data_IF_798267206242
#
_entry.id   IF_798267206242
#
_cell.length_a   1.000
_cell.length_b   1.000
_cell.length_c   1.000
_cell.angle_alpha   90.00
_cell.angle_beta   90.00
_cell.angle_gamma   90.00
#
_symmetry.space_group_name_H-M   'P 1'
#
loop_
_entity.id
_entity.type
_entity.pdbx_description
1 polymer ?
#
# COMPACT_ATOMS: atom_id res chain seq x y z
N UNK A 1 -13.67 3.75 -41.33
CA UNK A 1 -12.95 3.33 -42.58
C UNK A 1 -11.56 3.39 -42.27
N UNK A 2 -10.84 4.25 -42.14
CA UNK A 2 -9.51 4.52 -41.14
C UNK A 2 -9.27 3.78 -40.21
N UNK A 3 -9.96 2.89 -39.05
CA UNK A 3 -9.38 1.97 -38.27
C UNK A 3 -9.20 0.76 -38.66
N UNK A 4 -10.50 0.37 -39.59
CA UNK A 4 -9.80 -1.39 -40.34
C UNK A 4 -8.89 -1.55 -40.95
N UNK A 5 -8.40 -0.04 -41.61
CA UNK A 5 -6.44 0.13 -42.20
C UNK A 5 -5.66 0.18 -41.51
N UNK A 6 -5.88 0.16 -40.04
CA UNK A 6 -4.39 0.56 -39.06
C UNK A 6 -4.64 -0.73 -38.21
N UNK A 7 -5.27 -1.89 -37.88
CA UNK A 7 -5.13 -2.62 -37.28
C UNK A 7 -5.51 -3.87 -38.69
N UNK A 8 -5.51 -3.61 -39.45
CA UNK A 8 -5.22 -4.81 -40.45
C UNK A 8 -3.49 -4.69 -40.92
N UNK A 9 -2.60 -3.43 -40.84
CA UNK A 9 -2.00 -2.95 -40.95
C UNK A 9 -0.70 -3.37 -40.02
N UNK A 10 -0.83 -3.60 -38.32
CA UNK A 10 -0.68 -4.28 -37.23
C UNK A 10 -0.58 -5.27 -36.98
N UNK A 11 -1.26 -6.21 -37.53
CA UNK A 11 -1.39 -7.63 -37.48
C UNK A 11 -0.83 -8.27 -38.51
N UNK A 12 0.24 -7.68 -39.67
CA UNK A 12 0.97 -8.12 -40.25
C UNK A 12 2.15 -8.25 -39.95
N UNK A 13 2.55 -7.94 -39.32
CA UNK A 13 4.56 -7.66 -38.64
C UNK A 13 4.85 -8.29 -37.82
N UNK A 14 4.23 -9.00 -37.25
CA UNK A 14 4.72 -9.83 -35.83
C UNK A 14 4.70 -10.96 -35.70
N UNK A 15 5.80 -11.61 -36.77
CA UNK A 15 6.24 -13.08 -36.72
C UNK A 15 7.94 -12.74 -36.78
N UNK A 16 8.23 -13.11 -35.78
CA UNK A 16 9.31 -13.55 -34.94
C UNK A 16 10.22 -12.65 -34.02
N UNK A 17 10.01 -13.50 -32.74
CA UNK A 17 11.04 -13.28 -31.64
C UNK A 17 10.67 -13.84 -30.37
N UNK A 18 10.96 -15.13 -30.24
CA UNK A 18 11.30 -15.86 -28.96
C UNK A 18 11.06 -15.86 -27.61
N UNK A 19 10.54 -16.78 -27.04
CA UNK A 19 9.83 -16.95 -25.72
C UNK A 19 11.20 -16.55 -24.27
N UNK A 20 10.71 -15.94 -23.34
CA UNK A 20 10.72 -16.21 -22.29
C UNK A 20 9.88 -16.50 -21.34
N UNK A 21 9.99 -17.32 -20.07
CA UNK A 21 9.10 -17.67 -19.01
C UNK A 21 8.91 -16.73 -18.12
N UNK A 22 7.47 -16.42 -17.57
CA UNK A 22 6.98 -15.48 -16.67
C UNK A 22 7.19 -16.10 -15.49
N UNK A 23 8.95 -16.15 -14.80
CA UNK A 23 8.30 -16.33 -13.52
C UNK A 23 9.94 -15.16 -12.96
N UNK A 24 9.11 -14.20 -12.34
CA UNK A 24 10.03 -12.72 -11.35
C UNK A 24 9.44 -12.25 -10.83
N UNK A 25 8.66 -12.74 -9.47
CA UNK A 25 8.25 -12.09 -8.21
C UNK A 25 9.65 -12.16 -7.33
N UNK A 26 10.23 -10.91 -7.73
CA UNK A 26 11.44 -11.02 -6.80
C UNK A 26 10.89 -10.62 -5.89
N UNK A 27 11.57 -11.97 -4.79
CA UNK A 27 12.12 -11.46 -3.19
C UNK A 27 13.10 -10.71 -3.06
N UNK A 28 13.25 -9.76 -2.43
CA UNK A 28 14.62 -9.84 -1.69
C UNK A 28 14.83 -10.50 -0.56
N UNK A 29 15.78 -11.18 -1.04
CA UNK A 29 16.40 -12.24 0.09
C UNK A 29 17.54 -11.69 0.46
N UNK A 30 17.13 -11.47 1.45
CA UNK A 30 18.95 -10.91 2.03
C UNK A 30 19.83 -12.29 2.18
N UNK A 31 21.26 -11.49 1.91
CA UNK A 31 22.33 -12.32 1.70
C UNK A 31 22.74 -12.85 2.68
N UNK A 32 23.04 -14.39 2.81
CA UNK A 32 23.44 -15.12 3.79
C UNK A 32 25.07 -15.11 2.92
N UNK A 33 25.64 -14.99 3.54
CA UNK A 33 27.46 -14.94 3.32
C UNK A 33 27.65 -16.09 4.40
N UNK A 34 28.08 -17.53 4.08
CA UNK A 34 28.46 -18.40 4.43
C UNK A 34 29.81 -18.42 4.78
N UNK A 35 30.36 -17.87 6.19
CA UNK A 35 31.94 -17.97 5.63
C UNK A 35 32.07 -19.30 6.93
N UNK A 36 33.15 -20.10 6.42
CA UNK A 36 33.67 -21.38 6.99
C UNK A 36 34.17 -20.72 8.35
N UNK A 37 33.92 -21.69 9.40
CA UNK A 37 34.31 -21.88 10.70
C UNK A 37 36.09 -22.57 10.15
N UNK A 38 37.07 -21.64 10.92
CA UNK A 38 38.88 -22.05 11.07
C UNK A 38 38.52 -21.54 12.34
N UNK A 39 38.82 -22.44 13.69
CA UNK A 39 39.03 -22.96 14.30
C UNK A 39 40.17 -22.53 15.54
N UNK A 40 40.56 -21.04 15.99
CA UNK A 40 41.34 -20.51 17.05
C UNK A 40 41.44 -20.69 18.46
N UNK A 41 41.70 -21.33 19.42
CA UNK A 41 41.34 -21.45 20.16
C UNK A 41 42.55 -20.47 20.83
N UNK A 42 41.56 -19.65 21.67
CA UNK A 42 42.07 -18.24 22.15
C UNK A 42 41.49 -18.38 23.69
N UNK A 43 42.45 -18.96 24.92
CA UNK A 43 42.32 -18.58 26.01
C UNK A 43 42.01 -17.11 26.74
N UNK A 44 40.91 -17.08 27.73
CA UNK A 44 40.41 -16.74 28.19
C UNK A 44 40.63 -14.95 28.36
N UNK A 45 39.37 -14.04 28.29
CA UNK A 45 39.51 -12.61 29.21
C UNK A 45 38.01 -12.39 29.33
N UNK A 46 37.85 -12.61 30.14
CA UNK A 46 36.37 -12.03 31.23
C UNK A 46 36.07 -11.02 30.19
N UNK A 47 35.07 -11.28 29.36
CA UNK A 47 34.08 -10.58 28.88
C UNK A 47 32.89 -10.73 29.93
N UNK A 48 32.55 -8.96 30.74
CA UNK A 48 31.93 -8.50 31.31
C UNK A 48 30.89 -8.40 30.37
N UNK A 49 29.92 -9.29 30.47
CA UNK A 49 28.50 -8.97 29.46
C UNK A 49 27.77 -7.95 29.93
N UNK A 50 27.84 -6.65 29.47
CA UNK A 50 27.09 -5.47 29.65
C UNK A 50 25.90 -5.87 29.55
N UNK A 51 25.00 -6.03 30.67
CA UNK A 51 23.89 -6.25 30.92
C UNK A 51 23.22 -5.02 30.45
N UNK A 52 22.37 -5.45 29.46
CA UNK A 52 21.51 -4.32 28.67
C UNK A 52 20.89 -3.93 29.91
N UNK A 53 20.73 -2.41 30.02
CA UNK A 53 20.07 -1.90 30.93
C UNK A 53 18.11 -1.88 30.42
N UNK A 54 17.44 -1.96 31.79
CA UNK A 54 16.26 -2.59 31.71
C UNK A 54 15.16 -1.60 31.51
N UNK A 55 15.53 -0.10 31.81
CA UNK A 55 14.99 1.18 32.39
C UNK A 55 15.78 2.25 32.11
N UNK A 56 14.73 3.44 31.92
CA UNK A 56 15.98 4.70 31.15
C UNK A 56 14.67 5.61 30.97
N UNK A 57 15.47 6.59 30.39
CA UNK A 57 14.53 7.65 29.72
C UNK A 57 14.92 8.12 28.47
N UNK A 58 13.18 8.01 27.98
CA UNK A 58 12.95 7.94 26.22
C UNK A 58 12.19 9.37 25.75
N UNK A 59 11.62 10.91 26.27
CA UNK A 59 11.50 11.67 26.01
C UNK A 59 12.40 12.60 24.71
N UNK A 60 11.50 12.94 24.03
CA UNK A 60 12.07 13.65 23.03
C UNK A 60 13.60 15.00 23.87
N UNK A 61 13.85 15.44 22.36
CA UNK A 61 15.08 16.61 22.96
C UNK A 61 14.38 17.64 23.40
N UNK A 62 15.24 18.24 24.66
CA UNK A 62 15.10 19.25 25.58
C UNK A 62 14.22 18.96 26.93
N UNK A 63 13.39 17.40 26.62
CA UNK A 63 12.69 17.09 27.75
C UNK A 63 12.99 15.01 27.73
N UNK A 64 14.11 14.86 27.47
CA UNK A 64 14.54 13.59 27.56
C UNK A 64 14.18 12.90 29.16
N UNK A 65 14.31 13.71 30.08
CA UNK A 65 13.64 13.19 31.29
C UNK A 65 12.61 13.07 31.63
N UNK A 66 11.18 13.41 30.87
CA UNK A 66 9.98 13.58 31.18
C UNK A 66 9.30 12.29 30.75
N UNK A 67 9.86 11.85 30.16
CA UNK A 67 9.42 10.01 29.73
C UNK A 67 10.48 9.13 30.19
N UNK A 68 10.22 8.25 30.88
CA UNK A 68 10.91 6.95 30.99
C UNK A 68 9.98 5.30 30.31
N UNK A 69 10.69 4.63 30.18
CA UNK A 69 10.75 3.10 29.92
C UNK A 69 11.30 2.12 30.95
N UNK A 70 10.53 1.18 30.98
CA UNK A 70 11.13 0.20 31.78
C UNK A 70 10.47 -1.20 31.60
N UNK A 71 11.34 -2.58 31.18
CA UNK A 71 11.49 -3.49 30.28
C UNK A 71 11.32 -4.65 31.17
N UNK A 72 10.07 -5.18 32.06
CA UNK A 72 9.88 -6.63 32.86
C UNK A 72 10.35 -7.55 31.56
N UNK A 73 11.71 -7.98 31.99
CA UNK A 73 12.31 -9.36 31.26
C UNK A 73 11.04 -10.93 31.41
N UNK A 74 10.36 -10.98 32.51
CA UNK A 74 9.93 -12.32 32.99
C UNK A 74 8.41 -11.95 31.98
N UNK A 75 8.03 -11.07 32.15
CA UNK A 75 6.24 -10.97 31.90
C UNK A 75 6.36 -10.10 29.53
N UNK A 76 8.02 -9.87 29.46
CA UNK A 76 7.55 -9.07 28.23
C UNK A 76 7.18 -8.09 27.89
N UNK A 77 6.79 -7.38 29.04
CA UNK A 77 6.06 -5.71 29.06
C UNK A 77 7.35 -5.03 28.83
N UNK A 78 7.14 -4.00 28.04
CA UNK A 78 7.97 -2.78 27.95
C UNK A 78 6.61 -1.81 28.22
N UNK A 79 6.98 -0.75 29.53
CA UNK A 79 6.17 0.11 29.83
C UNK A 79 6.79 1.63 29.81
N UNK A 80 5.74 2.24 28.97
CA UNK A 80 6.32 3.80 28.86
C UNK A 80 5.75 4.47 29.63
N UNK A 81 5.96 5.33 30.34
CA UNK A 81 5.70 6.24 31.47
C UNK A 81 6.11 7.85 31.51
N UNK A 82 5.42 8.71 32.16
CA UNK A 82 5.41 9.83 32.35
C UNK A 82 4.59 11.36 31.69
N UNK A 83 5.31 12.23 31.35
CA UNK A 83 4.50 13.25 31.25
C UNK A 83 5.70 13.81 29.76
N UNK A 84 4.57 13.82 28.51
CA UNK A 84 5.86 14.57 26.91
C UNK A 84 5.56 13.68 26.38
N UNK A 85 6.06 14.09 25.03
CA UNK A 85 5.84 13.60 23.95
C UNK A 85 7.50 12.20 24.04
N UNK A 86 7.52 11.00 23.48
CA UNK A 86 8.81 10.46 23.04
C UNK A 86 9.74 10.89 22.11
N UNK A 87 10.94 10.76 22.33
CA UNK A 87 11.91 11.16 21.20
C UNK A 87 11.55 10.37 19.65
N UNK A 88 12.37 10.52 18.60
CA UNK A 88 11.89 9.73 17.06
C UNK A 88 13.14 9.22 17.07
N UNK A 89 13.17 7.93 16.48
CA UNK A 89 13.98 6.98 16.64
C UNK A 89 14.57 7.04 15.32
N UNK A 90 16.24 6.52 15.03
CA UNK A 90 16.71 5.80 13.93
C UNK A 90 16.72 4.43 14.28
N UNK A 91 15.91 4.49 12.85
CA UNK A 91 16.26 2.65 12.74
C UNK A 91 16.79 2.42 11.52
N UNK A 92 17.90 1.33 11.40
CA UNK A 92 18.73 1.23 9.86
C UNK A 92 19.57 -0.32 10.52
N UNK A 93 20.21 -0.56 9.25
CA UNK A 93 21.57 -1.66 9.55
C UNK A 93 22.49 -1.29 10.64
N UNK A 94 23.03 -0.04 10.19
CA UNK A 94 23.87 0.41 10.62
C UNK A 94 23.71 1.19 12.69
N UNK A 95 22.36 1.24 12.39
CA UNK A 95 22.02 2.28 13.75
C UNK A 95 20.53 2.26 14.10
N UNK A 96 20.14 1.97 15.23
CA UNK A 96 18.84 1.22 16.25
C UNK A 96 19.18 2.27 17.66
N UNK A 97 18.80 3.62 17.42
CA UNK A 97 18.99 4.58 18.24
C UNK A 97 17.18 4.02 19.98
N UNK A 98 16.43 3.36 19.72
CA UNK A 98 15.47 2.91 20.60
C UNK A 98 16.12 2.32 21.73
N UNK A 99 16.17 2.59 22.60
CA UNK A 99 16.90 2.11 24.52
C UNK A 99 16.47 0.80 24.61
N UNK A 100 15.82 0.24 24.00
CA UNK A 100 14.81 -0.85 24.14
C UNK A 100 15.12 -1.56 22.89
N UNK A 101 15.92 -1.33 21.92
CA UNK A 101 16.42 -2.42 21.11
C UNK A 101 16.65 -3.34 21.22
N UNK A 102 18.06 -4.25 22.52
CA UNK A 102 19.05 -4.89 22.56
C UNK A 102 17.48 -6.37 22.88
N UNK A 103 16.54 -5.83 22.97
CA UNK A 103 15.07 -6.83 23.23
C UNK A 103 13.67 -6.49 22.61
N UNK A 104 13.99 -6.09 21.26
CA UNK A 104 13.13 -6.10 20.09
C UNK A 104 12.41 -7.64 19.74
N UNK A 105 12.91 -8.46 20.48
CA UNK A 105 12.19 -9.99 19.69
C UNK A 105 11.98 -10.53 21.04
N UNK A 106 11.85 -10.25 22.06
CA UNK A 106 11.05 -11.00 23.88
C UNK A 106 10.15 -9.82 23.60
N UNK A 107 9.78 -8.12 23.44
CA UNK A 107 9.04 -7.59 23.81
C UNK A 107 7.45 -8.50 23.17
N UNK A 108 6.67 -8.65 24.46
CA UNK A 108 5.16 -8.92 23.83
C UNK A 108 4.25 -7.66 24.14
N UNK A 109 4.33 -7.30 25.13
CA UNK A 109 3.73 -6.21 25.02
C UNK A 109 4.15 -4.43 25.15
N UNK A 110 3.43 -3.86 24.74
CA UNK A 110 3.84 -1.99 25.00
C UNK A 110 2.88 -1.81 25.60
N UNK A 111 2.95 -1.47 27.00
CA UNK A 111 1.99 -0.40 27.57
C UNK A 111 2.27 1.00 27.62
N UNK A 112 1.39 2.21 27.37
CA UNK A 112 1.87 3.68 27.15
C UNK A 112 1.14 4.03 28.58
N UNK A 113 1.09 4.74 29.73
CA UNK A 113 0.49 5.08 30.50
C UNK A 113 0.15 6.51 29.81
N UNK A 114 -0.93 6.70 30.42
CA UNK A 114 -1.77 8.37 30.63
C UNK A 114 -0.70 9.70 30.76
N UNK A 115 -0.61 10.86 30.86
CA UNK A 115 0.22 11.38 30.80
C UNK A 115 1.48 11.56 29.46
N UNK A 116 1.71 10.63 28.98
CA UNK A 116 2.29 10.84 27.65
C UNK A 116 1.94 11.10 26.55
N UNK A 117 2.00 11.84 25.56
CA UNK A 117 1.63 12.86 24.84
C UNK A 117 1.84 12.59 23.45
N UNK A 118 3.22 11.83 23.27
CA UNK A 118 3.16 11.96 21.52
C UNK A 118 4.33 10.39 21.42
N UNK A 119 3.81 9.62 20.68
CA UNK A 119 4.67 8.18 20.49
C UNK A 119 5.99 8.61 19.16
N UNK A 120 7.21 8.72 19.19
CA UNK A 120 7.84 8.87 18.30
C UNK A 120 7.97 7.86 17.40
N UNK A 121 8.47 8.63 16.39
CA UNK A 121 8.81 7.54 14.90
C UNK A 121 9.84 6.46 15.16
N UNK A 122 9.24 5.76 14.35
CA UNK A 122 10.13 3.94 15.16
C UNK A 122 10.21 3.34 15.82
N UNK A 123 9.47 4.18 17.06
CA UNK A 123 9.41 3.80 18.48
C UNK A 123 9.10 2.44 18.73
N UNK A 124 8.59 1.93 17.72
CA UNK A 124 8.18 0.43 18.50
C UNK A 124 8.26 -0.58 17.21
N UNK A 125 8.93 -0.15 15.85
CA UNK A 125 9.07 -0.88 14.94
C UNK A 125 9.79 -2.46 14.81
N UNK A 126 9.35 -3.38 14.06
CA UNK A 126 10.48 -4.57 14.10
C UNK A 126 10.34 -4.88 15.74
N UNK A 127 9.67 -4.97 16.28
CA UNK A 127 9.34 -5.59 17.39
C UNK A 127 8.66 -7.19 17.05
N UNK A 128 9.13 -8.11 17.02
CA UNK A 128 8.90 -9.55 16.09
C UNK A 128 7.64 -10.18 17.09
N UNK A 129 7.69 -10.05 18.26
CA UNK A 129 6.90 -10.91 19.72
C UNK A 129 6.25 -10.19 19.62
N UNK A 130 6.31 -8.97 19.20
CA UNK A 130 5.10 -8.08 20.06
C UNK A 130 3.71 -8.48 19.53
N UNK A 131 2.54 -8.70 20.89
CA UNK A 131 1.13 -8.68 20.13
C UNK A 131 0.21 -8.28 20.78
N UNK A 132 0.38 -7.55 21.61
CA UNK A 132 -0.58 -6.53 22.22
C UNK A 132 0.01 -4.91 22.48
N UNK A 133 -0.32 -3.85 22.37
CA UNK A 133 -0.28 -2.42 22.49
C UNK A 133 -1.60 -1.61 22.98
N UNK A 134 -1.27 -0.39 23.67
CA UNK A 134 -2.63 0.64 23.74
C UNK A 134 -1.93 1.90 23.15
N UNK A 135 -2.59 2.61 22.93
CA UNK A 135 -2.79 3.99 22.70
C UNK A 135 -3.79 5.04 23.51
N UNK A 136 -3.53 6.03 24.44
CA UNK A 136 -3.69 6.42 25.44
C UNK A 136 -4.54 7.87 24.77
N UNK A 137 -5.63 8.28 25.65
CA UNK A 137 -6.56 9.06 25.29
C UNK A 137 -5.27 10.61 25.39
N UNK A 138 -4.24 10.55 25.58
CA UNK A 138 -3.17 11.80 26.22
C UNK A 138 -2.41 12.15 25.00
N UNK A 139 -2.41 11.14 24.15
CA UNK A 139 -1.76 10.89 22.93
C UNK A 139 -2.38 12.46 22.03
N UNK A 140 -1.31 13.12 21.71
CA UNK A 140 -1.46 14.35 20.68
C UNK A 140 -0.40 14.64 19.30
N UNK A 141 0.80 13.53 19.85
CA UNK A 141 1.58 13.21 18.58
C UNK A 141 1.78 12.04 18.39
N UNK A 142 1.35 11.79 16.95
CA UNK A 142 2.23 10.12 16.27
C UNK A 142 3.24 10.50 15.01
N UNK A 143 4.46 9.81 15.28
CA UNK A 143 5.51 9.62 14.28
C UNK A 143 5.27 8.37 13.37
N UNK A 144 5.79 8.60 12.25
CA UNK A 144 5.87 7.65 11.49
C UNK A 144 6.62 6.52 11.53
N UNK A 145 5.69 4.96 10.88
CA UNK A 145 6.74 3.80 11.23
C UNK A 145 6.26 3.29 12.48
N UNK A 146 5.41 3.77 13.22
CA UNK A 146 5.47 3.53 14.68
C UNK A 146 5.56 1.53 15.14
N UNK A 147 4.79 1.12 14.12
CA UNK A 147 4.33 -0.53 14.59
C UNK A 147 5.12 -1.07 13.61
N UNK A 148 5.84 -0.41 12.33
CA UNK A 148 5.93 -1.06 11.21
C UNK A 148 7.02 -2.55 11.44
N UNK A 149 6.40 -3.58 10.38
CA UNK A 149 6.78 -4.75 10.97
C UNK A 149 6.46 -5.93 11.88
N UNK A 150 5.80 -5.24 12.90
CA UNK A 150 5.32 -6.35 13.74
C UNK A 150 4.45 -6.93 13.42
N UNK A 151 5.10 -8.34 13.05
CA UNK A 151 4.32 -9.09 12.48
C UNK A 151 3.54 -10.29 13.21
N UNK A 152 3.55 -10.11 14.50
CA UNK A 152 2.69 -10.56 15.87
C UNK A 152 1.60 -9.75 16.05
N UNK A 153 2.05 -8.54 16.00
CA UNK A 153 0.78 -7.87 16.29
C UNK A 153 -1.11 -8.09 15.93
N UNK A 154 -1.70 -8.20 16.90
CA UNK A 154 -3.32 -8.31 16.58
C UNK A 154 -4.00 -7.74 17.32
N UNK A 155 -3.44 -6.70 18.38
CA UNK A 155 -4.61 -6.10 19.21
C UNK A 155 -3.57 -5.00 19.71
N UNK A 156 -4.39 -3.59 18.96
CA UNK A 156 -3.95 -2.13 19.60
C UNK A 156 -4.98 -1.92 20.27
N UNK A 157 -5.26 -1.19 21.52
CA UNK A 157 -6.76 -0.33 21.98
C UNK A 157 -6.62 0.95 22.24
N UNK A 158 -7.29 1.40 21.34
CA UNK A 158 -7.15 2.44 21.15
C UNK A 158 -8.30 3.31 22.54
N UNK A 159 -7.82 4.40 23.50
CA UNK A 159 -8.50 4.83 24.22
C UNK A 159 -10.02 5.01 23.68
N UNK A 160 -10.95 4.90 24.82
CA UNK A 160 -12.58 5.07 23.92
C UNK A 160 -12.69 6.22 23.48
N UNK A 161 -11.81 8.37 24.22
CA UNK A 161 -12.07 9.07 23.89
C UNK A 161 -10.64 9.60 23.04
N UNK A 162 -9.74 9.02 22.24
CA UNK A 162 -8.83 9.31 21.40
C UNK A 162 -9.46 10.36 20.24
N UNK A 163 -8.68 11.31 20.01
CA UNK A 163 -8.38 12.32 19.06
C UNK A 163 -7.37 12.09 17.96
N UNK A 164 -7.64 11.96 17.13
CA UNK A 164 -6.56 11.39 16.13
C UNK A 164 -5.66 13.22 15.92
N UNK A 165 -4.59 13.23 16.29
CA UNK A 165 -3.57 14.59 16.00
C UNK A 165 -3.58 14.56 14.15
N UNK A 166 -3.83 16.51 14.29
CA UNK A 166 -3.62 16.84 12.87
C UNK A 166 -2.25 16.61 12.46
N UNK A 167 -2.20 16.08 11.40
CA UNK A 167 -0.45 15.84 10.84
C UNK A 167 -0.23 16.45 9.35
N UNK A 168 0.87 16.53 9.01
CA UNK A 168 1.38 17.14 7.56
C UNK A 168 2.00 15.84 6.71
N UNK A 169 1.54 15.13 5.76
CA UNK A 169 2.42 14.48 4.91
C UNK A 169 3.34 14.58 4.11
N UNK A 170 4.53 14.73 4.34
CA UNK A 170 5.55 14.73 3.73
C UNK A 170 6.27 14.16 2.41
N UNK A 171 5.24 12.74 2.79
CA UNK A 171 6.06 11.73 1.92
C UNK A 171 5.24 12.03 -0.03
N UNK A 172 4.48 13.01 -0.01
CA UNK A 172 3.64 12.83 -1.34
C UNK A 172 4.29 13.82 -1.99
N UNK A 173 5.05 13.39 -3.43
CA UNK A 173 5.28 13.90 -4.55
C UNK A 173 3.84 15.07 -5.55
N UNK A 174 2.69 14.81 -4.64
CA UNK A 174 1.50 15.28 -5.50
C UNK A 174 1.05 16.08 -4.77
N UNK A 175 1.73 16.70 -3.34
CA UNK A 175 0.85 17.88 -2.65
C UNK A 175 0.91 17.40 -0.96
N UNK A 176 1.11 18.12 -0.25
CA UNK A 176 1.05 17.68 1.26
C UNK A 176 -0.45 17.44 1.51
N UNK A 177 -0.80 16.54 2.51
CA UNK A 177 -1.59 16.21 2.57
C UNK A 177 -1.72 16.87 4.28
N UNK A 178 -2.59 17.92 4.92
CA UNK A 178 -2.69 18.09 6.27
C UNK A 178 -4.15 17.63 6.75
N UNK A 179 -3.93 17.02 7.98
CA UNK A 179 -5.27 16.29 8.54
C UNK A 179 -4.90 15.31 9.61
N UNK A 180 -6.17 15.07 9.88
CA UNK A 180 -6.67 13.52 10.96
C UNK A 180 -5.86 11.90 10.04
N UNK A 181 -5.01 11.65 9.99
CA UNK A 181 -4.66 10.53 9.30
C UNK A 181 -3.77 9.62 9.94
N UNK A 182 -3.99 8.28 9.79
CA UNK A 182 -3.30 7.28 10.02
C UNK A 182 -1.82 7.74 9.64
N UNK A 183 -0.99 7.73 10.86
CA UNK A 183 0.67 8.03 9.99
C UNK A 183 1.19 7.29 9.23
N UNK A 184 2.18 7.57 8.68
CA UNK A 184 3.16 6.97 7.61
C UNK A 184 3.69 5.49 7.94
N UNK A 185 3.42 4.24 7.41
CA UNK A 185 3.39 3.60 7.58
C UNK A 185 3.13 3.01 8.97
N UNK A 186 2.60 3.43 9.51
CA UNK A 186 2.36 2.87 11.27
C UNK A 186 1.74 1.43 11.56
N UNK A 187 1.12 0.82 10.68
CA UNK A 187 1.32 -0.83 10.76
C UNK A 187 1.42 -0.97 9.58
N UNK A 188 2.66 -0.82 8.58
CA UNK A 188 3.11 -0.91 7.67
C UNK A 188 3.40 -2.87 7.64
N UNK A 189 2.94 -4.15 7.25
CA UNK A 189 3.80 -5.44 7.50
C UNK A 189 3.51 -5.46 8.82
N UNK A 190 2.53 -5.29 9.62
CA UNK A 190 1.95 -5.96 10.79
C UNK A 190 0.77 -7.32 10.03
N UNK A 191 1.34 -7.94 9.58
CA UNK A 191 0.63 -8.93 8.93
C UNK A 191 -0.60 -9.90 9.80
N UNK A 192 -0.56 -9.92 11.00
CA UNK A 192 -1.63 -10.62 12.00
C UNK A 192 -2.70 -9.61 12.18
N UNK A 193 -2.21 -8.04 12.14
CA UNK A 193 -3.07 -7.20 12.63
C UNK A 193 -4.59 -7.14 11.62
N UNK A 194 -5.80 -6.81 12.25
CA UNK A 194 -7.19 -6.94 11.65
C UNK A 194 -7.35 -8.39 11.21
N UNK A 195 -6.82 -9.65 11.36
CA UNK A 195 -7.72 -10.47 11.24
C UNK A 195 -9.20 -10.72 11.76
N UNK A 196 -10.71 -11.04 10.99
CA UNK A 196 -11.30 -11.11 11.03
C UNK A 196 -12.63 -9.30 11.97
N UNK A 197 -11.26 -8.74 11.79
CA UNK A 197 -11.66 -7.14 12.25
C UNK A 197 -11.84 -6.38 10.94
N UNK A 198 -13.02 -5.19 11.52
CA UNK A 198 -13.79 -4.49 10.46
C UNK A 198 -13.01 -2.87 10.38
N UNK A 199 -12.02 -2.20 9.57
CA UNK A 199 -10.83 -1.26 10.22
C UNK A 199 -11.90 0.10 10.45
N UNK A 200 -13.15 0.28 10.11
CA UNK A 200 -13.88 2.05 10.63
C UNK A 200 -14.74 1.61 12.00
N UNK A 201 -14.85 0.51 12.15
CA UNK A 201 -15.26 -0.28 13.65
C UNK A 201 -13.84 0.44 14.40
N UNK A 202 -13.06 -0.80 14.33
CA UNK A 202 -11.66 -0.53 14.84
C UNK A 202 -10.67 0.61 14.97
N UNK A 203 -10.76 1.64 14.05
CA UNK A 203 -9.74 2.69 13.60
C UNK A 203 -11.05 3.96 14.56
N UNK A 204 -10.32 4.74 15.26
CA UNK A 204 -11.20 5.79 15.84
C UNK A 204 -11.40 6.77 14.52
N UNK A 205 -12.69 7.34 14.78
CA UNK A 205 -13.55 7.87 13.65
C UNK A 205 -13.37 9.40 13.67
N UNK A 206 -12.19 9.98 14.55
CA UNK A 206 -11.55 11.18 14.33
C UNK A 206 -10.41 11.02 12.59
N UNK A 207 -10.52 9.95 13.03
CA UNK A 207 -9.27 9.70 11.58
C UNK A 207 -9.92 9.88 10.11
N UNK A 208 -9.77 11.23 9.81
CA UNK A 208 -9.96 10.98 8.16
C UNK A 208 -9.41 10.52 7.04
N UNK A 209 -7.95 10.09 7.01
CA UNK A 209 -7.26 9.77 5.92
C UNK A 209 -6.10 8.13 6.67
N UNK A 210 -5.86 8.19 5.60
CA UNK A 210 -4.36 6.83 5.70
C UNK A 210 -2.90 7.40 5.10
N UNK A 211 -2.11 7.44 6.11
CA UNK A 211 -0.94 7.59 5.15
C UNK A 211 -0.48 7.06 4.08
N UNK A 212 0.83 6.91 4.06
CA UNK A 212 1.60 6.12 2.84
C UNK A 212 1.93 4.93 3.53
N UNK A 213 1.60 4.03 2.95
CA UNK A 213 1.55 2.27 3.52
C UNK A 213 1.40 2.25 4.76
N UNK A 214 0.07 2.70 5.24
CA UNK A 214 0.20 2.76 6.63
C UNK A 214 -0.49 1.36 6.95
N UNK A 215 -1.52 0.54 6.36
CA UNK A 215 -2.35 -0.45 6.37
C UNK A 215 -1.59 -1.62 5.49
N UNK A 216 -0.55 -1.53 5.00
CA UNK A 216 0.42 -1.81 3.60
C UNK A 216 0.19 -3.28 4.52
N UNK A 217 -0.06 -4.49 3.74
CA UNK A 217 0.11 -6.01 4.17
C UNK A 217 -0.63 -6.46 5.49
N UNK A 218 -1.93 -5.63 6.10
CA UNK A 218 -2.94 -5.95 7.11
C UNK A 218 -3.92 -6.80 6.80
N UNK A 219 -5.13 -7.59 8.03
CA UNK A 219 -5.82 -8.29 6.97
C UNK A 219 -7.00 -7.77 7.72
N UNK A 220 -7.80 -6.31 8.05
CA UNK A 220 -8.30 -5.74 7.91
C UNK A 220 -9.36 -6.05 6.55
N UNK A 221 -10.62 -6.57 6.83
CA UNK A 221 -11.96 -6.07 5.72
C UNK A 221 -12.23 -4.37 6.06
N UNK A 222 -12.42 -3.72 5.17
CA UNK A 222 -12.90 -1.81 4.72
C UNK A 222 -13.99 -2.48 4.50
N UNK A 223 -15.43 -1.94 4.89
CA UNK A 223 -16.26 -0.81 4.68
C UNK A 223 -16.13 0.83 4.51
N UNK A 224 -15.70 0.79 3.26
CA UNK A 224 -15.58 1.95 2.58
C UNK A 224 -17.09 2.99 2.72
N UNK A 225 -18.18 2.67 2.63
CA UNK A 225 -19.42 3.22 2.64
C UNK A 225 -19.55 3.38 3.79
N UNK A 226 -19.10 3.09 4.99
CA UNK A 226 -19.05 3.67 6.36
C UNK A 226 -18.20 4.54 6.72
N UNK A 227 -17.20 4.94 5.83
CA UNK A 227 -16.51 6.09 6.23
C UNK A 227 -16.47 7.55 5.60
N UNK A 228 -17.42 8.15 5.80
CA UNK A 228 -18.32 8.79 4.95
C UNK A 228 -16.68 10.37 5.28
N UNK A 229 -16.55 10.17 6.63
CA UNK A 229 -15.27 11.27 6.64
C UNK A 229 -14.14 10.80 6.34
N UNK A 230 -13.80 9.99 5.03
CA UNK A 230 -12.35 10.06 4.07
C UNK A 230 -11.94 10.78 3.51
N UNK A 231 -11.28 11.48 3.51
CA UNK A 231 -10.63 12.49 2.67
C UNK A 231 -9.15 12.38 2.15
N UNK A 232 -8.33 11.25 2.39
CA UNK A 232 -6.98 11.10 1.86
C UNK A 232 -6.90 9.65 2.31
N UNK A 233 -6.71 9.24 1.12
CA UNK A 233 -5.75 7.88 0.53
C UNK A 233 -4.06 8.11 0.73
N UNK A 234 -3.04 7.56 1.01
CA UNK A 234 -1.81 7.79 0.61
C UNK A 234 -1.48 6.80 0.18
N UNK A 235 -0.11 6.97 -0.68
CA UNK A 235 0.50 5.90 -1.50
C UNK A 235 0.70 4.52 -1.20
N UNK A 236 0.21 3.28 -1.82
CA UNK A 236 0.20 1.93 -0.81
C UNK A 236 -0.63 2.12 0.40
N UNK A 237 -1.42 3.17 0.75
CA UNK A 237 -2.13 2.81 2.13
C UNK A 237 -2.78 1.24 2.52
N UNK A 238 -3.37 0.51 1.25
CA UNK A 238 -4.03 -0.49 1.48
C UNK A 238 -3.34 -1.64 0.86
N UNK A 239 -2.06 -1.17 0.16
CA UNK A 239 -1.51 -2.45 -0.92
C UNK A 239 -1.33 -4.00 0.02
N UNK A 240 -1.20 -4.99 -0.79
CA UNK A 240 -1.27 -6.34 -0.29
C UNK A 240 -2.08 -6.48 0.78
N UNK A 241 -3.56 -5.75 1.27
CA UNK A 241 -4.60 -6.10 1.78
C UNK A 241 -5.75 -7.30 1.11
N UNK A 242 -5.25 -8.58 1.95
CA UNK A 242 -6.22 -9.49 0.90
C UNK A 242 -7.92 -9.67 1.30
N UNK A 243 -8.31 -8.94 2.22
CA UNK A 243 -9.58 -9.11 2.33
C UNK A 243 -10.56 -7.75 2.12
N UNK A 244 -9.88 -6.72 1.11
CA UNK A 244 -10.67 -5.64 0.48
C UNK A 244 -11.58 -6.53 -0.24
N UNK A 245 -13.12 -5.52 -0.56
CA UNK A 245 -13.68 -6.31 -1.29
C UNK A 245 -13.98 -5.27 -2.68
N UNK A 246 -15.02 -3.85 -2.07
CA UNK A 246 -15.28 -2.82 -2.95
C UNK A 246 -14.88 -1.11 -2.15
N UNK A 247 -14.57 -0.65 -3.04
CA UNK A 247 -14.47 1.02 -2.92
C UNK A 247 -14.82 1.68 -4.10
N UNK A 248 -15.21 2.49 -3.75
CA UNK A 248 -15.64 4.05 -4.76
C UNK A 248 -15.17 5.30 -4.46
N UNK A 249 -14.19 5.76 -5.74
CA UNK A 249 -13.48 6.81 -5.70
C UNK A 249 -14.33 7.95 -6.05
N UNK A 250 -14.08 8.71 -5.05
CA UNK A 250 -15.05 10.12 -5.31
C UNK A 250 -13.95 11.45 -5.60
N UNK A 251 -14.74 12.61 -5.74
CA UNK A 251 -13.51 13.89 -5.74
C UNK A 251 -13.34 14.40 -4.64
N UNK A 252 -14.45 13.75 -3.54
CA UNK A 252 -14.21 14.39 -2.11
C UNK A 252 -12.38 13.73 -1.47
N UNK A 253 -12.37 12.78 -1.90
CA UNK A 253 -11.17 11.97 -1.71
C UNK A 253 -9.76 11.85 -2.43
N UNK A 254 -8.77 12.49 -1.33
CA UNK A 254 -7.40 12.85 -2.38
C UNK A 254 -6.68 12.20 -2.01
N UNK A 255 -5.85 11.23 -3.79
CA UNK A 255 -5.18 10.09 -3.34
C UNK A 255 -3.71 10.55 -3.41
N UNK A 256 -3.07 10.35 -2.46
CA UNK A 256 -1.50 10.69 -2.43
C UNK A 256 -0.80 9.79 -3.50
N UNK A 257 0.62 10.20 -4.19
CA UNK A 257 1.36 9.42 -4.64
C UNK A 257 3.00 9.49 -4.11
N UNK A 258 3.74 8.81 -4.35
CA UNK A 258 4.78 7.98 -4.42
C UNK A 258 6.08 8.24 -5.60
N UNK A 259 6.40 9.24 -5.68
CA UNK A 259 7.30 9.49 -7.00
C UNK A 259 5.86 9.65 -7.89
N UNK A 260 5.47 9.03 -9.20
CA UNK A 260 4.25 9.27 -9.60
C UNK A 260 3.45 8.10 -9.63
N UNK A 261 3.44 7.61 -9.09
CA UNK A 261 2.49 5.93 -8.64
C UNK A 261 1.83 5.96 -7.07
N UNK A 262 0.38 5.95 -7.41
CA UNK A 262 -0.07 5.81 -6.05
C UNK A 262 -0.46 4.67 -5.24
N UNK A 263 -0.22 3.31 -6.38
CA UNK A 263 -0.28 1.85 -5.62
C UNK A 263 -1.00 1.84 -4.22
N UNK A 264 -2.44 2.89 -4.48
CA UNK A 264 -3.51 2.27 -3.34
C UNK A 264 -3.22 1.76 -2.85
N UNK A 265 -4.11 0.43 -4.01
CA UNK A 265 -4.89 -0.38 -3.96
C UNK A 265 -3.54 -1.68 -4.34
N UNK A 266 -2.55 -1.78 -4.34
CA UNK A 266 -1.78 -2.64 -5.18
C UNK A 266 -1.52 -4.18 -4.78
N UNK A 267 -2.06 -4.90 -5.33
CA UNK A 267 -2.05 -6.22 -4.74
C UNK A 267 -3.15 -6.77 -4.09
N UNK A 268 -3.84 -5.93 -3.63
CA UNK A 268 -5.04 -6.25 -2.63
C UNK A 268 -6.21 -6.87 -3.09
N UNK A 269 -6.73 -7.40 -2.39
CA UNK A 269 -8.07 -8.43 -2.71
C UNK A 269 -9.29 -7.85 -3.22
N UNK A 270 -9.36 -6.57 -3.66
CA UNK A 270 -10.24 -5.48 -4.29
C UNK A 270 -10.76 -6.42 -5.28
N UNK A 271 -12.38 -6.93 -5.03
CA UNK A 271 -13.12 -7.44 -6.18
C UNK A 271 -14.04 -6.30 -7.19
N UNK A 272 -14.39 -5.18 -6.43
CA UNK A 272 -15.10 -4.19 -7.29
C UNK A 272 -14.63 -2.73 -6.74
N UNK A 273 -14.72 -1.82 -7.73
CA UNK A 273 -13.99 -0.90 -8.10
C UNK A 273 -15.22 0.37 -8.66
N UNK A 274 -15.80 1.38 -8.52
CA UNK A 274 -16.61 2.34 -8.91
C UNK A 274 -15.49 4.06 -9.01
N UNK A 275 -15.31 4.18 -10.04
CA UNK A 275 -14.60 5.72 -10.05
C UNK A 275 -15.71 6.52 -10.85
N UNK A 276 -15.74 7.53 -10.08
CA UNK A 276 -16.76 9.22 -9.86
C UNK A 276 -15.42 10.22 -10.07
N UNK A 277 -14.15 10.07 -10.27
CA UNK A 277 -13.49 11.00 -10.30
C UNK A 277 -13.34 11.37 -12.14
N UNK A 278 -12.16 12.71 -12.30
CA UNK A 278 -12.14 12.72 -13.63
C UNK A 278 -10.85 12.23 -13.86
N UNK A 279 -10.02 11.30 -13.36
CA UNK A 279 -8.94 10.62 -13.49
C UNK A 279 -8.75 9.51 -13.07
N UNK A 280 -8.46 8.18 -13.15
CA UNK A 280 -8.14 7.25 -12.84
C UNK A 280 -6.42 7.19 -11.99
N UNK A 281 -5.89 7.10 -11.13
CA UNK A 281 -4.44 7.46 -10.31
C UNK A 281 -3.58 6.30 -11.10
N UNK A 282 -2.51 6.76 -11.21
CA UNK A 282 -1.21 5.98 -11.88
C UNK A 282 -1.44 4.81 -11.37
N UNK A 283 -1.23 3.61 -11.35
CA UNK A 283 -1.13 2.40 -10.62
C UNK A 283 -2.05 2.21 -9.76
N UNK A 284 -3.16 2.64 -9.53
CA UNK A 284 -3.85 2.72 -8.74
C UNK A 284 -4.63 1.21 -7.78
N UNK A 285 -4.89 0.47 -8.87
CA UNK A 285 -5.63 -1.41 -8.88
C UNK A 285 -4.46 -1.88 -9.30
N UNK A 286 -3.30 -2.00 -9.70
CA UNK A 286 -2.40 -2.57 -10.27
C UNK A 286 -1.97 -4.22 -9.52
N UNK A 287 -2.47 -5.20 -9.87
CA UNK A 287 -2.39 -6.09 -9.49
C UNK A 287 -3.23 -6.89 -8.87
N UNK A 288 -4.35 -6.09 -8.48
CA UNK A 288 -5.60 -6.50 -7.88
C UNK A 288 -5.81 -7.55 -8.99
N UNK A 289 -5.71 -8.81 -8.64
CA UNK A 289 -5.89 -10.25 -9.04
C UNK A 289 -7.31 -10.94 -8.68
N UNK A 290 -8.06 -9.99 -7.87
CA UNK A 290 -9.60 -10.30 -7.82
C UNK A 290 -10.16 -9.38 -8.49
N UNK A 291 -9.93 -8.39 -8.75
CA UNK A 291 -11.00 -7.09 -9.48
C UNK A 291 -11.16 -7.85 -10.47
N UNK A 292 -12.67 -7.61 -10.73
CA UNK A 292 -13.73 -8.26 -12.22
C UNK A 292 -14.45 -7.40 -12.00
N UNK A 293 -14.67 -6.30 -11.19
CA UNK A 293 -15.99 -5.29 -11.83
C UNK A 293 -15.38 -3.77 -11.80
N UNK A 294 -15.22 -3.49 -12.84
CA UNK A 294 -14.73 -1.86 -12.64
C UNK A 294 -16.16 -1.27 -13.30
N UNK A 295 -16.49 -0.22 -12.68
CA UNK A 295 -17.56 0.75 -13.20
C UNK A 295 -16.82 2.48 -13.18
N UNK A 296 -16.46 2.68 -14.53
CA UNK A 296 -16.35 4.30 -15.08
C UNK A 296 -17.42 4.91 -15.14
N UNK A 297 -17.87 6.03 -14.09
CA UNK A 297 -18.68 6.84 -13.95
C UNK A 297 -18.32 7.71 -14.88
N UNK A 298 -19.56 8.89 -15.81
CA UNK A 298 -19.46 9.47 -16.59
C UNK A 298 -18.67 10.59 -16.49
N UNK A 299 -18.17 10.94 -15.60
CA UNK A 299 -17.08 12.29 -15.10
C UNK A 299 -15.35 11.83 -15.25
N UNK A 300 -15.55 10.71 -15.67
CA UNK A 300 -13.98 9.69 -15.95
C UNK A 300 -13.74 10.19 -17.09
N UNK A 301 -12.51 10.77 -17.36
CA UNK A 301 -11.84 11.59 -18.67
C UNK A 301 -10.52 10.58 -18.94
N UNK A 302 -9.54 10.64 -18.08
CA UNK A 302 -8.65 9.70 -17.95
C UNK A 302 -8.26 8.75 -17.40
N UNK A 303 -7.78 7.25 -17.96
CA UNK A 303 -7.25 6.53 -17.25
C UNK A 303 -5.61 6.59 -17.04
N UNK A 304 -4.76 6.74 -15.97
CA UNK A 304 -3.67 6.97 -15.82
C UNK A 304 -2.79 5.90 -16.13
N UNK A 305 -1.78 5.73 -16.25
CA UNK A 305 -0.86 4.43 -16.62
C UNK A 305 -0.93 3.14 -15.87
N UNK A 306 -0.60 2.13 -16.03
CA UNK A 306 -0.35 0.85 -14.92
C UNK A 306 -2.14 0.66 -14.32
N UNK A 307 -2.94 1.40 -13.93
CA UNK A 307 -4.12 1.83 -13.41
C UNK A 307 -4.55 0.70 -13.01
N UNK A 308 -4.68 -0.54 -13.83
CA UNK A 308 -5.73 -2.07 -13.93
C UNK A 308 -4.21 -2.83 -14.24
N UNK A 309 -3.62 -2.72 -14.21
CA UNK A 309 -2.12 -3.56 -14.97
C UNK A 309 -2.58 -4.55 -14.15
N UNK A 310 -2.86 -6.54 -14.70
CA UNK A 310 -2.99 -7.57 -14.06
C UNK A 310 -3.95 -7.50 -13.42
N UNK A 311 -5.50 -6.75 -13.72
CA UNK A 311 -6.55 -7.26 -13.16
C UNK A 311 -7.00 -8.40 -13.79
N UNK A 312 -8.29 -8.70 -13.16
CA UNK A 312 -9.03 -10.15 -13.29
C UNK A 312 -10.81 -9.91 -14.21
N UNK A 313 -10.32 -8.35 -14.61
CA UNK A 313 -11.76 -7.93 -15.08
C UNK A 313 -11.63 -8.68 -16.56
N UNK A 314 -13.36 -8.80 -16.91
CA UNK A 314 -13.91 -9.31 -18.24
C UNK A 314 -14.32 -8.48 -19.04
N UNK A 315 -14.76 -7.87 -18.61
CA UNK A 315 -15.49 -6.56 -19.74
C UNK A 315 -14.99 -5.24 -19.38
N UNK A 316 -15.33 -4.71 -19.99
CA UNK A 316 -14.69 -3.44 -19.82
C UNK A 316 -15.93 -2.30 -21.17
N UNK A 317 -16.79 -1.26 -20.81
CA UNK A 317 -17.18 -0.64 -21.27
C UNK A 317 -16.80 0.66 -21.68
N UNK A 318 -15.69 1.30 -22.07
CA UNK A 318 -15.21 2.73 -21.88
C UNK A 318 -16.09 4.02 -22.62
N UNK A 319 -17.13 4.37 -21.49
CA UNK A 319 -17.95 5.45 -21.83
C UNK A 319 -17.16 6.73 -22.94
N UNK A 320 -18.05 7.02 -23.30
CA UNK A 320 -17.94 8.37 -24.33
C UNK A 320 -17.12 9.64 -23.89
N UNK A 321 -17.52 9.44 -22.90
CA UNK A 321 -16.09 11.42 -21.98
C UNK A 321 -14.60 10.98 -21.87
N UNK A 322 -14.43 9.48 -21.90
CA UNK A 322 -12.83 8.93 -21.77
C UNK A 322 -12.36 9.20 -22.95
N UNK A 323 -11.21 10.34 -22.76
CA UNK A 323 -10.37 11.04 -23.72
C UNK A 323 -9.41 10.24 -23.96
N UNK A 324 -8.58 9.64 -22.83
CA UNK A 324 -7.03 8.70 -22.80
C UNK A 324 -7.55 7.77 -21.85
N UNK A 325 -6.58 6.55 -22.32
CA UNK A 325 -5.74 5.39 -21.80
C UNK A 325 -4.41 5.49 -21.39
N UNK A 326 -3.59 5.42 -20.78
CA UNK A 326 -2.54 5.30 -20.65
C UNK A 326 -1.92 4.79 -20.88
N UNK A 327 -0.19 4.23 -20.90
CA UNK A 327 0.51 3.25 -21.25
C UNK A 327 0.16 1.40 -20.07
N UNK A 328 0.13 0.95 -20.57
CA UNK A 328 0.23 -0.26 -20.14
C UNK A 328 -1.57 -0.63 -18.76
N UNK A 329 -2.09 0.48 -19.10
CA UNK A 329 -3.18 0.79 -18.12
C UNK A 329 -3.97 -0.75 -17.76
N UNK A 330 -4.42 -1.33 -18.89
CA UNK A 330 -4.91 -3.15 -18.51
C UNK A 330 -3.86 -4.38 -19.26
N UNK A 331 -2.96 -3.82 -19.18
CA UNK A 331 -1.62 -4.61 -19.35
C UNK A 331 -2.22 -5.72 -18.85
N UNK A 332 -1.70 -7.06 -18.78
CA UNK A 332 -1.88 -8.54 -18.69
C UNK A 332 -3.01 -9.18 -17.77
N UNK A 333 -4.29 -8.33 -18.38
CA UNK A 333 -5.93 -8.60 -18.20
C UNK A 333 -6.11 -10.03 -18.92
N UNK A 334 -5.58 -11.25 -18.58
CA UNK A 334 -5.73 -12.37 -18.64
C UNK A 334 -7.34 -12.85 -19.23
N UNK A 335 -7.51 -12.43 -18.19
CA UNK A 335 -9.51 -12.86 -18.22
C UNK A 335 -10.20 -11.75 -18.66
N UNK A 336 -9.81 -10.61 -19.71
CA UNK A 336 -10.47 -10.07 -20.58
C UNK A 336 -11.04 -10.31 -21.56
N UNK A 337 -12.29 -10.37 -21.62
CA UNK A 337 -12.34 -11.15 -23.33
C UNK A 337 -13.56 -10.39 -23.83
N UNK A 338 -13.93 -8.82 -23.50
CA UNK A 338 -15.04 -8.05 -24.29
C UNK A 338 -14.51 -6.76 -23.95
N UNK A 339 -14.14 -5.52 -24.84
CA UNK A 339 -14.23 -4.37 -24.57
C UNK A 339 -14.93 -3.63 -25.72
N UNK A 340 -15.43 -2.60 -25.07
CA UNK A 340 -16.67 -1.74 -25.92
C UNK A 340 -15.88 -0.12 -25.94
N UNK A 341 -15.82 0.38 -26.91
CA UNK A 341 -15.63 2.10 -27.20
C UNK A 341 -16.80 3.08 -27.54
N UNK A 342 -17.30 3.62 -26.52
CA UNK A 342 -18.29 4.71 -27.22
C UNK A 342 -18.12 5.63 -27.33
N UNK A 343 -17.09 6.13 -27.67
CA UNK A 343 -16.76 7.66 -27.83
C UNK A 343 -15.22 7.75 -28.40
N UNK A 344 -14.47 8.60 -28.42
CA UNK A 344 -13.50 8.85 -29.09
C UNK A 344 -12.50 9.15 -27.95
N UNK A 345 -11.31 8.17 -28.25
CA UNK A 345 -10.61 8.11 -27.62
C UNK A 345 -8.96 7.40 -28.23
N UNK A 346 -8.25 8.22 -27.01
CA UNK A 346 -6.79 7.80 -27.36
C UNK A 346 -6.06 6.67 -26.56
N UNK A 347 -5.49 5.82 -27.03
CA UNK A 347 -4.86 4.56 -26.62
C UNK A 347 -3.15 5.07 -26.34
N UNK A 348 -2.42 5.08 -25.03
CA UNK A 348 -0.80 4.85 -25.04
C UNK A 348 -0.44 3.43 -25.07
N UNK A 349 0.93 3.25 -24.98
CA UNK A 349 1.41 2.49 -25.41
C UNK A 349 0.85 0.68 -24.50
N UNK A 350 1.03 -0.15 -25.45
CA UNK A 350 0.72 -1.58 -24.68
C UNK A 350 -0.89 -1.58 -23.96
N UNK A 351 -1.76 -1.05 -24.04
CA UNK A 351 -2.89 -0.50 -22.94
C UNK A 351 -3.18 -1.90 -22.73
N UNK A 352 -3.31 -3.07 -23.58
CA UNK A 352 -4.65 -4.16 -23.64
C UNK A 352 -3.56 -5.02 -24.16
N UNK A 353 -1.86 -5.24 -23.91
CA UNK A 353 -1.04 -6.16 -24.48
C UNK A 353 -1.18 -7.36 -23.40
N UNK A 354 -1.23 -8.57 -24.22
CA UNK A 354 -1.07 -9.79 -22.93
C UNK A 354 -2.75 -9.97 -22.55
N UNK A 355 -3.64 -9.06 -22.91
CA UNK A 355 -5.16 -9.52 -22.57
C UNK A 355 -5.43 -10.56 -23.18
N UNK A 356 -6.54 -11.28 -22.67
CA UNK A 356 -8.19 -12.31 -23.57
C UNK A 356 -8.65 -11.77 -24.75
N UNK A 357 -8.57 -10.58 -24.84
CA UNK A 357 -9.85 -9.73 -25.64
C UNK A 357 -9.96 -10.74 -26.97
N UNK A 358 -11.81 -11.25 -27.24
CA UNK A 358 -12.38 -12.04 -28.36
C UNK A 358 -12.98 -11.22 -29.06
N UNK A 359 -13.60 -10.04 -28.39
CA UNK A 359 -14.65 -8.89 -28.83
C UNK A 359 -14.30 -7.78 -28.21
N UNK A 360 -14.24 -7.10 -29.84
CA UNK A 360 -13.88 -5.41 -29.65
C UNK A 360 -15.28 -4.76 -30.61
N UNK A 361 -15.82 -4.18 -29.96
CA UNK A 361 -17.03 -3.29 -30.08
C UNK A 361 -16.57 -1.71 -30.75
N UNK A 362 -16.52 -1.15 -31.59
CA UNK A 362 -16.32 -0.03 -31.60
C UNK A 362 -17.63 0.60 -32.17
N UNK A 363 -18.48 1.27 -31.22
CA UNK A 363 -19.75 1.78 -31.73
C UNK A 363 -19.91 3.09 -32.91
N UNK A 364 -20.76 3.54 -33.06
CA UNK A 364 -21.23 4.25 -34.48
C UNK A 364 -20.56 5.69 -33.42
N UNK A 365 -19.77 6.46 -34.20
CA UNK A 365 -19.17 7.68 -33.34
C UNK A 365 -18.14 7.59 -33.12
N UNK A 366 -18.00 6.48 -32.31
CA UNK A 366 -16.54 6.05 -31.73
C UNK A 366 -15.58 6.43 -32.71
N UNK A 367 -13.94 6.81 -32.12
CA UNK A 367 -13.04 6.99 -32.68
C UNK A 367 -11.77 6.00 -31.54
N UNK A 368 -11.13 5.40 -32.01
CA UNK A 368 -9.61 4.52 -31.47
C UNK A 368 -8.68 5.17 -32.17
N UNK A 369 -7.46 5.60 -31.56
CA UNK A 369 -6.49 6.43 -31.84
C UNK A 369 -5.36 6.00 -30.94
N UNK A 370 -4.08 5.31 -31.65
CA UNK A 370 -3.41 4.53 -31.01
C UNK A 370 -2.08 5.71 -30.90
N UNK A 371 -1.13 5.96 -30.11
CA UNK A 371 -0.33 6.86 -30.35
C UNK A 371 1.23 6.13 -30.33
N UNK A 372 0.93 4.80 -29.97
CA UNK A 372 2.52 3.98 -29.40
C UNK A 372 2.25 2.95 -30.39
N UNK A 373 3.35 1.91 -29.94
CA UNK A 373 3.10 0.76 -30.46
C UNK A 373 1.82 0.19 -30.34
N UNK A 374 2.01 -1.35 -30.75
CA UNK A 374 1.03 -2.57 -30.67
C UNK A 374 -0.18 -1.91 -28.95
N UNK A 375 -1.19 -1.74 -28.96
CA UNK A 375 -1.93 -1.74 -27.79
C UNK A 375 -2.67 -2.90 -27.28
N UNK A 376 -2.98 -3.83 -28.69
CA UNK A 376 -3.66 -4.63 -28.50
C UNK A 376 -2.23 -6.44 -28.65
N UNK A 377 -1.57 -6.25 -28.37
CA UNK A 377 -0.41 -7.04 -28.67
C UNK A 377 -0.57 -8.61 -28.01
N UNK A 378 -1.21 -9.52 -28.39
CA UNK A 378 -0.97 -10.71 -27.65
C UNK A 378 -0.21 -11.31 -26.93
N UNK A 379 -0.57 -12.52 -25.93
CA UNK A 379 0.86 -13.22 -25.42
C UNK A 379 0.47 -14.03 -26.31
N UNK A 380 1.21 -15.07 -27.27
CA UNK A 380 0.68 -16.44 -27.71
C UNK A 380 0.66 -16.86 -28.88
N UNK A 381 0.04 -17.88 -29.97
CA UNK A 381 -0.11 -17.99 -31.22
C UNK A 381 -1.52 -17.69 -31.57
N UNK A 382 -2.20 -16.99 -30.26
CA UNK A 382 -3.98 -16.25 -31.35
C UNK A 382 -4.13 -15.10 -31.16
N UNK A 383 -4.35 -14.81 -32.28
CA UNK A 383 -4.56 -13.24 -32.45
C UNK A 383 -5.85 -13.06 -30.93
N UNK A 384 -5.18 -12.13 -30.00
CA UNK A 384 -6.20 -11.15 -29.20
C UNK A 384 -7.47 -11.11 -29.50
N UNK A 385 -7.68 -10.32 -30.64
CA UNK A 385 -8.84 -9.86 -31.45
C UNK A 385 -9.59 -11.27 -32.51
N UNK A 386 -10.63 -11.90 -32.37
CA UNK A 386 -11.59 -12.38 -32.99
C UNK A 386 -12.30 -11.74 -33.80
N UNK A 387 -12.84 -11.32 -33.32
CA UNK A 387 -14.52 -10.05 -33.54
C UNK A 387 -14.15 -8.81 -33.56
N UNK A 388 -14.06 -8.07 -34.75
CA UNK A 388 -14.35 -6.28 -34.76
C UNK A 388 -15.89 -6.10 -35.18
N UNK A 389 -16.70 -4.99 -34.23
CA UNK A 389 -17.66 -5.21 -34.79
C UNK A 389 -18.04 -3.77 -34.83
#
# INVERSE_FOLDING_TARGET
MRLKRVISAALAVSMAVSMMPATAVSAFAEGTSTKTAETTTVTGKNSTESKAETSGYCGAENQEKSVQWAFNKETGVLTISGTGRMADYKYGNTEDTRPWAAFSNVIKEVKIEEGVTGIGGNAFRNLTALTKTNIPASINYLGDYIYRADSELTDVEWAPNFTAPSLKDNDTNGGTYTGTYVPTSMFDFCSKLGDGKELTKWLPSSFTGVGCAAFRGTQFTVDFDNWSNLKYIGARAFEQMPHLESFTLTDGIQIGLRGTDSNAFNGSGLKKLIVNTEEVPRSFANGCTELTDITLGSAVKKIQPFAFYSTAITTLDVPEGISNIGDSAFYACQNFNKLTFRGKVTLGEKVFTACGIKELDILDGAEVICTGGDPFRGSGSDPAVTTIN
#
